data_IF_447555073574
#
_entry.id   IF_447555073574
#
_cell.length_a   1.000
_cell.length_b   1.000
_cell.length_c   1.000
_cell.angle_alpha   90.00
_cell.angle_beta   90.00
_cell.angle_gamma   90.00
#
_symmetry.space_group_name_H-M   'P 1'
#
loop_
_entity.id
_entity.type
_entity.pdbx_description
1 polymer ?
#
# COMPACT_ATOMS: atom_id res chain seq x y z
N UNK A 1 8.87 3.17 31.50
CA UNK A 1 9.15 2.11 30.63
C UNK A 1 7.76 1.49 30.24
N UNK A 2 6.74 1.20 30.84
CA UNK A 2 5.76 0.59 30.49
C UNK A 2 4.98 1.59 29.70
N UNK A 3 4.79 3.26 29.52
CA UNK A 3 4.32 3.96 28.56
C UNK A 3 4.91 3.95 27.52
N UNK A 4 6.05 4.25 27.51
CA UNK A 4 7.24 4.07 26.34
C UNK A 4 7.04 2.91 25.61
N UNK A 5 6.75 1.64 26.37
CA UNK A 5 6.72 0.13 25.34
C UNK A 5 5.49 0.57 24.60
N UNK A 6 4.03 0.82 25.56
CA UNK A 6 3.02 0.71 24.81
C UNK A 6 3.19 1.62 23.12
N UNK A 7 3.76 2.92 23.84
CA UNK A 7 3.78 3.55 22.24
C UNK A 7 4.32 2.96 21.33
N UNK A 8 5.51 2.23 21.68
CA UNK A 8 6.58 1.76 20.52
C UNK A 8 5.97 0.56 20.31
N UNK A 9 5.04 0.19 21.28
CA UNK A 9 4.35 -1.21 20.43
C UNK A 9 3.48 -0.91 19.16
N UNK A 10 2.57 0.00 19.63
CA UNK A 10 1.64 1.08 18.36
C UNK A 10 2.36 0.91 17.29
N UNK A 11 3.47 2.02 16.94
CA UNK A 11 4.58 2.22 16.26
C UNK A 11 5.24 1.35 15.65
N UNK A 12 5.61 0.37 16.54
CA UNK A 12 6.13 -0.48 15.54
C UNK A 12 4.86 -1.64 14.80
N UNK A 13 4.02 -1.59 15.52
CA UNK A 13 2.60 -2.49 14.39
C UNK A 13 2.47 -1.91 12.95
N UNK A 14 2.55 -0.39 12.92
CA UNK A 14 2.53 0.09 11.66
C UNK A 14 3.91 0.22 10.72
N UNK A 15 5.17 0.00 11.45
CA UNK A 15 6.36 -0.27 11.29
C UNK A 15 6.81 -1.31 10.70
N UNK A 16 6.34 -2.82 11.49
CA UNK A 16 6.32 -4.00 10.85
C UNK A 16 5.69 -4.43 9.64
N UNK A 17 5.04 -3.49 9.08
CA UNK A 17 4.39 -3.63 7.65
C UNK A 17 5.21 -3.91 6.95
N UNK A 18 5.12 -5.01 6.59
CA UNK A 18 6.51 -5.70 5.56
C UNK A 18 6.21 -4.59 4.17
N UNK A 19 6.85 -3.60 3.47
CA UNK A 19 6.44 -2.89 2.93
C UNK A 19 6.97 -3.90 1.26
N UNK A 20 8.16 -4.49 1.62
CA UNK A 20 8.39 -5.37 0.18
C UNK A 20 7.22 -6.76 0.01
N UNK A 21 6.12 -7.01 0.77
CA UNK A 21 5.55 -7.67 0.66
C UNK A 21 4.29 -7.08 -0.09
N UNK A 22 4.56 -5.50 -0.14
CA UNK A 22 3.13 -5.24 -0.30
C UNK A 22 3.81 -4.72 -1.62
N UNK A 23 4.79 -4.41 -2.14
CA UNK A 23 5.30 -4.13 -3.64
C UNK A 23 5.52 -5.31 -4.43
N UNK A 24 5.93 -6.91 -3.58
CA UNK A 24 5.68 -7.72 -4.54
C UNK A 24 4.05 -8.08 -4.61
N UNK A 25 2.98 -8.02 -4.15
CA UNK A 25 1.59 -8.06 -4.15
C UNK A 25 0.94 -6.85 -5.08
N UNK A 26 1.93 -6.03 -4.98
CA UNK A 26 1.06 -5.19 -5.77
C UNK A 26 1.72 -5.10 -7.63
N UNK A 27 3.01 -5.39 -7.37
CA UNK A 27 3.39 -5.82 -9.14
C UNK A 27 2.61 -7.52 -9.26
N UNK A 28 2.55 -8.24 -8.22
CA UNK A 28 2.19 -9.16 -8.91
C UNK A 28 0.19 -9.08 -9.56
N UNK A 29 -0.17 -8.19 -8.30
CA UNK A 29 -1.83 -8.37 -8.72
C UNK A 29 -2.48 -6.85 -9.47
N UNK A 30 -1.83 -6.07 -9.60
CA UNK A 30 -2.55 -5.19 -10.27
C UNK A 30 -2.26 -4.98 -11.36
N UNK A 31 -1.55 -5.91 -11.83
CA UNK A 31 -1.51 -6.06 -13.63
C UNK A 31 -3.20 -6.65 -13.87
N UNK A 32 -3.71 -7.25 -12.96
CA UNK A 32 -4.79 -8.43 -13.39
C UNK A 32 -5.62 -7.07 -12.86
N UNK A 33 -6.23 -5.73 -12.74
CA UNK A 33 -7.20 -4.89 -12.36
C UNK A 33 -7.61 -4.51 -14.22
N UNK A 34 -8.82 -4.42 -14.00
CA UNK A 34 -9.31 -3.89 -15.72
C UNK A 34 -9.24 -2.56 -15.71
N UNK A 35 -8.57 -1.56 -15.23
CA UNK A 35 -8.11 -0.27 -14.96
C UNK A 35 -6.84 -0.30 -14.84
N UNK A 36 -6.06 -1.32 -14.88
CA UNK A 36 -4.57 -1.00 -15.02
C UNK A 36 -4.18 -1.42 -16.34
N UNK A 37 -3.35 -0.30 -17.11
CA UNK A 37 -2.86 -0.82 -18.36
C UNK A 37 -1.41 -1.51 -18.21
N UNK A 38 -0.96 -0.75 -17.01
CA UNK A 38 0.46 -1.36 -16.79
C UNK A 38 0.90 -0.91 -15.75
N UNK A 39 2.06 -2.02 -14.99
CA UNK A 39 2.75 -1.61 -13.32
C UNK A 39 4.15 -2.02 -14.02
N UNK A 40 5.03 -1.08 -13.53
CA UNK A 40 6.47 -1.69 -13.57
C UNK A 40 7.03 -1.09 -12.44
N UNK A 41 8.46 -1.22 -11.94
CA UNK A 41 9.36 -0.61 -11.01
C UNK A 41 10.09 0.29 -11.45
N UNK A 42 10.22 1.40 -11.02
CA UNK A 42 11.25 2.84 -11.05
C UNK A 42 11.90 2.61 -10.47
N UNK A 43 12.16 2.12 -9.08
CA UNK A 43 13.19 2.02 -8.04
C UNK A 43 13.03 0.78 -7.23
N UNK A 44 13.92 0.31 -6.84
CA UNK A 44 13.86 -0.97 -5.44
C UNK A 44 14.99 -1.26 -5.02
N UNK A 45 15.29 -0.87 -3.84
CA UNK A 45 16.47 -0.80 -3.83
C UNK A 45 16.01 -1.60 -2.15
N UNK A 46 17.39 -2.01 -1.31
CA UNK A 46 16.87 -3.17 -0.53
C UNK A 46 16.06 -2.22 1.17
N UNK A 47 16.02 -0.35 0.67
CA UNK A 47 15.05 -0.22 1.96
C UNK A 47 14.23 0.63 1.38
N UNK A 48 14.00 1.15 -0.04
CA UNK A 48 13.10 1.69 -0.70
C UNK A 48 12.73 0.96 -1.97
N UNK A 49 11.14 1.67 -2.01
CA UNK A 49 10.31 1.07 -3.77
C UNK A 49 9.58 2.05 -4.57
N UNK A 50 10.15 2.23 -5.96
CA UNK A 50 8.87 3.16 -6.05
C UNK A 50 8.30 2.07 -6.98
N UNK A 51 6.79 2.38 -7.77
CA UNK A 51 6.49 1.65 -8.72
C UNK A 51 5.85 2.93 -9.10
N UNK A 52 4.87 2.21 -10.72
CA UNK A 52 4.47 3.25 -11.41
C UNK A 52 3.32 2.29 -12.39
N UNK A 53 1.84 3.31 -11.89
CA UNK A 53 0.83 2.58 -12.80
C UNK A 53 0.35 3.11 -13.45
N UNK A 54 0.20 2.82 -14.69
CA UNK A 54 -0.56 3.49 -15.53
C UNK A 54 -2.16 2.68 -15.94
N UNK A 55 -2.92 3.85 -15.72
CA UNK A 55 -4.12 3.71 -15.59
C UNK A 55 -4.89 3.24 -17.32
N UNK A 56 -5.64 2.82 -17.37
CA UNK A 56 -6.68 2.93 -18.78
C UNK A 56 -6.63 4.24 -19.57
N UNK A 57 -7.24 5.10 -18.91
CA UNK A 57 -6.62 6.72 -19.66
C UNK A 57 -5.58 7.11 -19.66
N UNK A 58 -4.55 5.71 -19.99
CA UNK A 58 -2.93 6.36 -19.93
C UNK A 58 -2.34 7.21 -19.06
N UNK A 59 -2.63 7.78 -17.39
CA UNK A 59 -2.26 8.35 -17.05
C UNK A 59 -1.14 7.59 -15.67
N UNK A 60 -0.23 8.51 -15.38
CA UNK A 60 0.46 7.42 -14.49
C UNK A 60 0.61 8.40 -13.12
N UNK A 61 0.86 7.06 -12.38
CA UNK A 61 0.77 7.46 -11.07
C UNK A 61 1.86 6.41 -10.76
N UNK A 62 2.79 7.20 -9.60
CA UNK A 62 3.43 6.81 -8.33
C UNK A 62 3.68 6.50 -7.50
N UNK A 63 3.61 5.74 -7.00
CA UNK A 63 3.54 5.29 -5.31
C UNK A 63 4.89 4.35 -4.85
N UNK A 64 5.30 5.05 -3.65
CA UNK A 64 6.47 4.63 -3.33
C UNK A 64 6.21 3.94 -1.33
N UNK A 65 6.76 3.33 -1.22
CA UNK A 65 6.70 2.65 0.11
C UNK A 65 6.15 3.92 1.26
N UNK A 66 7.00 4.46 1.32
CA UNK A 66 6.46 6.13 2.18
C UNK A 66 5.01 5.96 2.02
N UNK A 67 4.22 6.43 0.53
CA UNK A 67 3.56 7.23 0.52
C UNK A 67 2.52 6.24 1.28
N UNK A 68 2.58 4.99 0.77
CA UNK A 68 1.91 3.78 1.06
C UNK A 68 1.72 3.21 2.79
N UNK A 69 2.70 3.61 3.53
CA UNK A 69 2.73 3.56 4.85
C UNK A 69 2.28 4.58 5.47
N UNK A 70 2.17 5.72 5.04
CA UNK A 70 1.64 6.91 5.29
C UNK A 70 0.22 6.99 5.01
N UNK A 71 -0.40 6.72 4.08
CA UNK A 71 -1.63 6.40 3.72
C UNK A 71 -1.98 5.45 4.53
N UNK A 72 -1.49 3.93 5.09
CA UNK A 72 -1.61 3.39 5.75
C UNK A 72 -2.34 4.04 6.98
N UNK A 73 -1.03 4.26 7.89
CA UNK A 73 -1.42 5.08 8.94
C UNK A 73 -2.64 6.41 8.93
N UNK A 74 -2.40 6.84 8.21
CA UNK A 74 -3.85 7.55 8.69
C UNK A 74 -5.21 7.19 7.99
N UNK A 75 -5.15 6.68 7.08
CA UNK A 75 -6.93 5.71 6.59
C UNK A 75 -6.79 4.20 7.16
N UNK A 76 -5.98 3.68 7.65
CA UNK A 76 -6.07 2.16 7.92
C UNK A 76 -5.74 1.44 9.23
N UNK A 77 -4.93 2.72 9.53
CA UNK A 77 -4.62 2.17 11.23
C UNK A 77 -5.11 2.26 12.35
N UNK A 78 -6.17 3.31 12.28
CA UNK A 78 -6.88 3.64 13.45
C UNK A 78 -8.10 2.47 13.09
N UNK A 79 -8.54 2.09 14.44
CA UNK A 79 -9.72 1.12 14.45
C UNK A 79 -9.52 -0.50 14.32
N UNK A 80 -9.62 -0.84 13.22
CA UNK A 80 -8.88 -2.17 12.96
C UNK A 80 -7.67 -2.72 12.11
N UNK A 81 -6.88 -2.87 12.94
CA UNK A 81 -5.40 -3.17 12.33
C UNK A 81 -5.69 -4.45 11.94
N UNK A 82 -6.39 -5.61 12.06
CA UNK A 82 -6.14 -6.84 11.37
C UNK A 82 -5.74 -6.35 9.58
N UNK A 83 -6.39 -5.77 9.11
CA UNK A 83 -6.48 -5.01 7.71
C UNK A 83 -5.26 -4.63 7.42
N UNK A 84 -4.34 -5.03 8.42
CA UNK A 84 -2.54 -4.68 8.00
C UNK A 84 -1.52 -6.14 8.31
N UNK A 85 -2.49 -6.97 8.37
CA UNK A 85 -1.83 -8.49 8.85
C UNK A 85 -2.18 -8.91 7.43
N UNK A 86 -0.70 -9.68 6.55
CA UNK A 86 -1.26 -9.97 5.40
C UNK A 86 -2.15 -11.26 5.43
N UNK A 87 -2.66 -11.82 6.07
CA UNK A 87 -3.35 -13.18 6.45
C UNK A 87 -4.75 -11.95 5.58
N UNK A 88 -5.17 -10.92 6.36
CA UNK A 88 -6.83 -10.64 6.05
C UNK A 88 -6.43 -9.57 4.68
N UNK A 89 -5.57 -9.17 4.32
CA UNK A 89 -5.38 -8.39 3.08
C UNK A 89 -5.70 -9.59 1.79
N UNK A 90 -6.45 -8.85 1.06
CA UNK A 90 -7.24 -9.70 -0.36
C UNK A 90 -6.88 -8.73 -1.12
N UNK A 91 -7.07 -9.60 -2.43
CA UNK A 91 -6.83 -8.06 -3.83
C UNK A 91 -7.89 -7.10 -4.33
N UNK A 92 -8.95 -7.54 -3.34
CA UNK A 92 -9.99 -6.45 -3.15
C UNK A 92 -9.60 -4.97 -2.51
N UNK A 93 -8.85 -5.16 -0.91
CA UNK A 93 -8.28 -4.29 -0.23
C UNK A 93 -6.96 -3.47 -0.99
N UNK A 94 -6.20 -4.14 -1.66
CA UNK A 94 -5.35 -3.49 -2.31
C UNK A 94 -5.95 -2.84 -3.51
N UNK A 95 -6.55 -3.36 -4.22
CA UNK A 95 -6.90 -2.58 -5.00
C UNK A 95 -7.77 -1.00 -4.34
N UNK A 96 -8.61 -1.15 -3.23
CA UNK A 96 -8.96 0.22 -2.62
C UNK A 96 -7.92 0.94 -2.34
N UNK A 97 -6.75 0.58 -1.82
CA UNK A 97 -5.47 1.28 -0.89
C UNK A 97 -4.97 1.48 -2.39
N UNK A 98 -4.59 1.15 -2.82
CA UNK A 98 -4.36 1.80 -4.85
C UNK A 98 -4.97 2.74 -5.35
N UNK A 99 -6.09 2.50 -5.48
CA UNK A 99 -7.06 3.29 -5.94
C UNK A 99 -7.04 4.67 -5.38
N UNK A 100 -7.21 4.42 -3.62
CA UNK A 100 -7.28 5.93 -2.86
C UNK A 100 -5.54 6.60 -3.31
N UNK A 101 -4.53 5.80 -3.43
CA UNK A 101 -3.14 6.07 -3.55
C UNK A 101 -2.91 6.99 -5.26
N UNK A 102 -3.68 6.76 -5.82
CA UNK A 102 -3.89 7.43 -7.25
C UNK A 102 -4.76 8.26 -7.20
N UNK A 103 -5.59 8.31 -6.78
CA UNK A 103 -6.80 9.11 -7.34
C UNK A 103 -7.28 9.92 -6.00
N UNK A 104 -6.57 9.49 -4.88
CA UNK A 104 -7.32 9.90 -3.53
C UNK A 104 -8.72 9.16 -2.98
N UNK A 105 -9.34 8.49 -3.82
CA UNK A 105 -10.81 8.22 -3.46
C UNK A 105 -10.93 6.92 -4.46
N UNK A 106 -11.97 5.76 -4.15
CA UNK A 106 -12.53 4.75 -4.87
C UNK A 106 -12.65 5.17 -6.17
N UNK A 107 -12.35 5.22 -7.11
CA UNK A 107 -12.76 5.33 -8.70
C UNK A 107 -13.55 4.25 -9.72
N UNK A 108 -13.11 3.52 -9.26
CA UNK A 108 -13.29 1.46 -9.85
C UNK A 108 -13.96 0.91 -8.92
N UNK A 109 -14.92 0.45 -9.52
CA UNK A 109 -15.69 -0.67 -8.18
C UNK A 109 -15.78 -1.69 -8.14
#
# INVERSE_FOLDING_TARGET
MTDNYTFEHMTLTIQSINTEWWYEMMMDMMQYNDWVKNVRTVEHTDTNWVIEIIDDECETHLISDLNLLEHLRKSWSIGDRTFLEPQNIDNDIIDCIVQELCFGELVYG
#
